data_IF_398584978023
#
_entry.id   IF_398584978023
#
_cell.length_a   1.000
_cell.length_b   1.000
_cell.length_c   1.000
_cell.angle_alpha   90.00
_cell.angle_beta   90.00
_cell.angle_gamma   90.00
#
_symmetry.space_group_name_H-M   'P 1'
#
loop_
_entity.id
_entity.type
_entity.pdbx_description
1 polymer ?
#
# COMPACT_ATOMS: atom_id res chain seq x y z
N UNK A 1 28.19 -27.68 -35.72
CA UNK A 1 27.69 -26.41 -35.46
C UNK A 1 26.31 -25.88 -35.36
N UNK A 2 25.55 -25.50 -36.40
CA UNK A 2 24.70 -25.05 -36.55
C UNK A 2 23.42 -25.69 -36.04
N UNK A 3 23.87 -27.39 -35.51
CA UNK A 3 22.38 -27.92 -34.59
C UNK A 3 22.52 -27.43 -33.18
N UNK A 4 24.02 -27.13 -32.67
CA UNK A 4 24.16 -26.51 -31.22
C UNK A 4 24.06 -25.38 -31.38
N UNK A 5 23.87 -24.48 -31.69
CA UNK A 5 23.53 -22.63 -32.25
C UNK A 5 22.04 -23.23 -31.99
N UNK A 6 21.34 -23.85 -33.05
CA UNK A 6 19.50 -23.65 -32.62
C UNK A 6 19.19 -24.44 -31.64
N UNK A 7 20.07 -25.39 -30.93
CA UNK A 7 19.63 -25.80 -29.42
C UNK A 7 19.77 -25.14 -28.32
N UNK A 8 20.62 -24.16 -28.38
CA UNK A 8 21.37 -23.24 -27.80
C UNK A 8 20.16 -21.80 -27.33
N UNK A 9 19.85 -21.92 -28.67
CA UNK A 9 18.55 -21.30 -28.68
C UNK A 9 17.38 -21.55 -28.45
N UNK A 10 16.79 -22.47 -28.75
CA UNK A 10 15.76 -23.33 -28.19
C UNK A 10 15.33 -23.30 -26.73
N UNK A 11 16.78 -23.83 -25.92
CA UNK A 11 17.21 -23.54 -24.38
C UNK A 11 17.11 -22.28 -23.85
N UNK A 12 17.00 -21.23 -24.68
CA UNK A 12 17.18 -20.11 -23.98
C UNK A 12 15.56 -19.28 -23.87
N UNK A 13 14.85 -19.54 -25.19
CA UNK A 13 13.41 -19.22 -24.89
C UNK A 13 12.86 -19.61 -24.54
N UNK A 14 12.79 -21.31 -24.01
CA UNK A 14 12.34 -22.21 -22.80
C UNK A 14 12.58 -21.72 -21.79
N UNK A 15 13.64 -21.19 -21.07
CA UNK A 15 13.93 -20.36 -19.96
C UNK A 15 13.30 -18.97 -19.64
N UNK A 16 13.09 -18.12 -20.66
CA UNK A 16 12.68 -17.10 -20.68
C UNK A 16 10.79 -17.08 -20.51
N UNK A 17 10.36 -18.04 -21.89
CA UNK A 17 8.73 -18.72 -21.15
C UNK A 17 8.75 -19.03 -19.95
N UNK A 18 9.65 -19.97 -19.26
CA UNK A 18 9.51 -20.48 -17.90
C UNK A 18 9.65 -18.83 -16.95
N UNK A 19 10.61 -18.32 -16.99
CA UNK A 19 11.03 -16.87 -16.12
C UNK A 19 9.67 -15.96 -16.41
N UNK A 20 9.04 -15.72 -17.36
CA UNK A 20 8.02 -15.41 -17.58
C UNK A 20 6.35 -15.39 -16.84
N UNK A 21 6.66 -16.85 -16.52
CA UNK A 21 5.63 -17.75 -15.60
C UNK A 21 5.64 -17.35 -13.75
N UNK A 22 7.10 -16.95 -13.74
CA UNK A 22 7.49 -16.58 -12.07
C UNK A 22 6.59 -15.30 -11.72
N UNK A 23 5.86 -15.23 -10.80
CA UNK A 23 4.98 -14.33 -10.52
C UNK A 23 6.01 -13.38 -9.40
N UNK A 24 7.20 -12.71 -9.95
CA UNK A 24 7.64 -11.23 -8.97
C UNK A 24 6.76 -10.78 -7.75
N UNK A 25 5.98 -10.87 -7.77
CA UNK A 25 4.77 -9.92 -6.70
C UNK A 25 5.00 -10.59 -5.59
N UNK A 26 5.42 -11.46 -5.24
CA UNK A 26 5.47 -12.77 -4.43
C UNK A 26 6.47 -12.59 -3.32
N UNK A 27 7.25 -11.58 -3.41
CA UNK A 27 8.93 -11.09 -2.98
C UNK A 27 7.82 -10.54 -1.59
N UNK A 28 8.19 -10.85 -0.24
CA UNK A 28 7.81 -10.96 1.14
C UNK A 28 9.03 -9.54 1.39
N UNK A 29 7.80 -8.09 1.47
CA UNK A 29 8.22 -7.42 1.78
C UNK A 29 9.18 -7.43 2.93
N UNK A 30 10.25 -6.98 2.81
CA UNK A 30 11.58 -6.96 4.23
C UNK A 30 10.73 -6.16 5.31
N UNK A 31 9.83 -5.35 4.95
CA UNK A 31 9.39 -4.63 6.21
C UNK A 31 8.22 -5.22 7.11
N UNK A 32 7.91 -6.47 6.68
CA UNK A 32 7.00 -7.11 7.74
C UNK A 32 7.84 -8.25 8.85
N UNK A 33 6.98 -7.90 9.62
CA UNK A 33 7.47 -8.22 11.14
C UNK A 33 8.77 -7.50 11.63
N UNK A 34 8.61 -6.07 10.92
CA UNK A 34 9.51 -5.13 11.87
C UNK A 34 8.51 -3.65 12.03
N UNK A 35 8.83 -2.92 12.93
CA UNK A 35 8.31 -1.64 13.12
C UNK A 35 8.63 -0.88 11.95
N UNK A 36 7.13 -0.13 11.58
CA UNK A 36 6.76 0.68 10.98
C UNK A 36 7.57 1.63 11.31
N UNK A 37 8.44 2.19 9.89
CA UNK A 37 9.77 3.43 10.28
C UNK A 37 8.74 4.52 10.21
N UNK A 38 9.74 5.30 11.36
CA UNK A 38 9.14 6.49 11.78
C UNK A 38 9.23 7.67 11.07
N UNK A 39 8.21 8.47 11.40
CA UNK A 39 7.93 10.09 10.14
C UNK A 39 7.28 10.47 10.84
N UNK A 40 7.05 12.15 10.44
CA UNK A 40 6.50 13.06 11.44
C UNK A 40 6.15 14.04 9.69
N UNK A 41 4.66 13.68 9.15
CA UNK A 41 4.28 14.69 8.10
C UNK A 41 3.08 15.44 8.27
N UNK A 42 2.96 16.70 8.00
CA UNK A 42 1.78 17.34 7.79
C UNK A 42 0.73 16.39 7.43
N UNK A 43 -0.42 17.02 7.96
CA UNK A 43 -1.84 16.18 7.14
C UNK A 43 -2.45 17.20 5.92
N UNK A 44 -2.93 16.81 5.40
CA UNK A 44 -3.41 17.37 4.20
C UNK A 44 -4.85 18.25 4.55
N UNK A 45 -4.46 19.63 4.30
CA UNK A 45 -5.59 20.35 4.43
C UNK A 45 -5.45 20.74 5.98
N UNK A 46 -4.48 20.39 6.80
CA UNK A 46 -4.32 20.84 8.43
C UNK A 46 -2.84 21.59 8.59
N UNK A 47 -2.62 21.69 9.65
CA UNK A 47 -1.10 22.25 10.07
C UNK A 47 -1.46 21.34 10.95
N UNK A 48 -1.81 20.48 11.73
CA UNK A 48 -1.36 19.53 12.35
C UNK A 48 -0.59 18.43 11.71
N UNK A 49 0.36 17.61 12.53
CA UNK A 49 1.16 16.83 12.17
C UNK A 49 0.93 15.72 12.57
N UNK A 50 1.27 14.66 12.04
CA UNK A 50 0.99 13.33 12.70
C UNK A 50 1.90 12.18 12.63
N UNK A 51 2.65 11.12 13.55
CA UNK A 51 3.49 10.01 13.69
C UNK A 51 2.74 9.17 13.49
N UNK A 52 3.28 7.74 13.07
CA UNK A 52 2.82 6.79 13.53
C UNK A 52 2.87 5.86 14.93
N UNK A 53 3.58 6.86 15.92
CA UNK A 53 3.52 6.54 17.05
C UNK A 53 2.50 7.29 18.01
N UNK A 54 1.42 7.82 17.14
CA UNK A 54 0.53 8.29 17.46
C UNK A 54 -0.76 7.09 17.53
N UNK A 55 -0.42 6.50 16.79
CA UNK A 55 -1.36 5.11 16.40
C UNK A 55 -0.85 4.22 17.46
N UNK A 56 -0.23 3.69 18.38
CA UNK A 56 0.40 3.06 19.37
C UNK A 56 -1.03 2.64 20.13
N UNK A 57 -1.08 1.34 20.20
CA UNK A 57 -2.07 0.84 20.78
C UNK A 57 -3.51 0.71 19.92
N UNK A 58 -3.42 0.87 18.64
CA UNK A 58 -4.72 0.70 17.54
C UNK A 58 -3.97 -0.25 16.65
N UNK A 59 -4.44 -0.99 16.33
CA UNK A 59 -4.67 -1.90 14.72
C UNK A 59 -4.84 -1.06 13.63
N UNK A 60 -3.94 -0.80 12.52
CA UNK A 60 -4.63 0.11 11.75
C UNK A 60 -3.93 -0.22 10.37
N UNK A 61 -4.80 0.80 9.32
CA UNK A 61 -4.51 0.95 8.23
C UNK A 61 -3.39 2.18 7.06
N UNK A 62 -2.26 1.90 6.88
CA UNK A 62 -1.47 3.03 6.11
C UNK A 62 -1.77 2.77 4.45
N UNK A 63 -2.33 3.54 3.99
CA UNK A 63 -2.69 2.98 2.24
C UNK A 63 -1.93 4.30 1.75
N UNK A 64 -0.79 3.91 0.84
CA UNK A 64 0.17 4.96 0.03
C UNK A 64 -0.97 5.35 -1.58
N UNK A 65 -0.85 6.17 -1.60
CA UNK A 65 -1.97 6.77 -2.83
C UNK A 65 -1.21 8.20 -3.35
N UNK A 66 -2.21 8.40 -4.61
CA UNK A 66 -1.89 9.60 -5.42
C UNK A 66 -2.95 10.09 -6.21
N UNK A 67 -3.37 11.61 -5.93
CA UNK A 67 -4.34 11.68 -7.37
C UNK A 67 -4.58 11.23 -9.08
N UNK A 68 -2.91 11.38 -9.37
CA UNK A 68 -2.76 11.03 -10.82
C UNK A 68 -2.43 9.74 -10.86
N UNK A 69 -3.17 8.66 -9.55
CA UNK A 69 -2.87 7.43 -9.97
C UNK A 69 -3.96 6.71 -10.20
N UNK A 70 -4.27 5.71 -11.39
CA UNK A 70 -5.57 5.44 -11.87
C UNK A 70 -5.83 4.26 -10.95
N UNK A 71 -4.79 3.26 -10.87
CA UNK A 71 -5.36 2.29 -9.91
C UNK A 71 -5.86 2.35 -8.75
N UNK A 72 -5.27 3.29 -7.97
CA UNK A 72 -5.97 3.99 -6.93
C UNK A 72 -7.61 4.82 -6.98
N UNK A 73 -7.53 4.64 -8.25
CA UNK A 73 -9.33 4.77 -8.17
C UNK A 73 -9.89 3.88 -8.11
N UNK A 74 -9.49 2.71 -9.25
CA UNK A 74 -10.35 1.11 -9.01
C UNK A 74 -10.45 0.63 -7.76
N UNK A 75 -9.48 1.10 -6.78
CA UNK A 75 -9.52 0.13 -5.62
C UNK A 75 -10.50 1.51 -4.38
N UNK A 76 -10.50 2.71 -4.93
CA UNK A 76 -10.92 3.68 -3.90
C UNK A 76 -12.48 3.22 -3.47
N UNK A 77 -14.14 3.10 -4.21
CA UNK A 77 -14.75 2.29 -3.77
C UNK A 77 -14.29 0.99 -2.53
N UNK A 78 -13.45 0.15 -2.52
CA UNK A 78 -13.82 -0.94 -1.65
C UNK A 78 -13.43 -0.61 -0.20
N UNK A 79 -12.04 0.75 -0.27
CA UNK A 79 -11.70 1.63 0.94
C UNK A 79 -13.19 2.56 1.32
N UNK A 80 -13.74 3.21 0.51
CA UNK A 80 -15.22 3.86 0.98
C UNK A 80 -15.84 2.55 1.97
N UNK A 81 -15.72 1.53 1.35
CA UNK A 81 -17.10 0.78 1.99
C UNK A 81 -16.25 0.28 3.01
N UNK A 82 -15.09 -0.14 3.01
CA UNK A 82 -14.50 -0.71 4.28
C UNK A 82 -14.28 0.29 5.84
N UNK A 83 -13.55 1.99 5.27
CA UNK A 83 -14.18 3.14 6.10
C UNK A 83 -15.21 3.22 7.06
N UNK A 84 -16.49 2.88 5.98
CA UNK A 84 -17.81 2.54 7.01
C UNK A 84 -17.81 1.76 7.67
N UNK A 85 -17.13 0.52 7.66
CA UNK A 85 -17.07 -0.67 8.70
C UNK A 85 -16.58 0.01 10.24
N UNK A 86 -16.02 0.90 10.33
CA UNK A 86 -15.10 1.20 11.33
C UNK A 86 -14.54 0.27 12.29
N UNK A 87 -13.90 -0.74 11.38
CA UNK A 87 -12.95 -1.74 11.95
C UNK A 87 -11.66 -1.48 12.04
N UNK A 88 -10.99 -0.39 11.83
CA UNK A 88 -9.91 -0.51 11.93
C UNK A 88 -10.13 1.21 11.21
N UNK A 89 -8.91 2.35 12.10
CA UNK A 89 -8.51 3.17 11.55
C UNK A 89 -7.48 2.92 9.74
N UNK A 90 -8.23 3.82 8.70
CA UNK A 90 -7.36 3.98 7.52
C UNK A 90 -6.70 5.59 7.37
N UNK A 91 -5.72 5.38 7.05
CA UNK A 91 -4.67 6.78 7.09
C UNK A 91 -3.96 6.57 5.76
N UNK A 92 -4.30 7.77 4.93
CA UNK A 92 -3.60 7.87 3.76
C UNK A 92 -2.43 8.76 3.29
N UNK A 93 -1.43 7.67 2.67
CA UNK A 93 -0.41 8.33 2.97
C UNK A 93 0.43 8.96 1.39
N UNK A 94 -0.13 10.26 0.79
CA UNK A 94 0.01 11.30 -0.30
C UNK A 94 1.43 11.26 -0.43
N UNK A 95 1.97 10.14 -1.65
CA UNK A 95 2.68 9.82 -2.28
C UNK A 95 2.93 10.96 -3.26
N UNK A 96 3.85 11.71 -3.83
CA UNK A 96 4.52 12.79 -4.43
C UNK A 96 3.53 13.22 -5.62
N UNK A 97 2.62 14.16 -4.19
CA UNK A 97 1.08 14.59 -5.08
C UNK A 97 1.13 16.59 -4.98
N UNK A 98 0.21 16.65 -5.39
CA UNK A 98 0.02 18.49 -5.18
C UNK A 98 -1.26 18.18 -4.38
N UNK A 99 -1.17 18.98 -3.21
CA UNK A 99 -2.15 19.36 -2.59
C UNK A 99 -3.53 19.42 -2.27
N UNK A 100 -3.45 20.09 -3.51
CA UNK A 100 -4.92 20.81 -4.06
C UNK A 100 -5.70 20.06 -5.30
N UNK A 101 -4.66 19.23 -5.44
CA UNK A 101 -5.08 18.16 -6.68
C UNK A 101 -5.64 16.44 -5.47
N UNK A 102 -5.10 16.52 -4.30
CA UNK A 102 -5.39 15.62 -3.29
C UNK A 102 -6.69 16.14 -3.24
N UNK A 103 -6.60 17.01 -2.82
CA UNK A 103 -8.09 17.45 -2.31
C UNK A 103 -9.10 17.54 -2.94
N UNK A 104 -9.12 17.93 -3.99
CA UNK A 104 -10.13 17.87 -5.25
C UNK A 104 -10.29 16.61 -5.60
N UNK A 105 -9.60 15.30 -5.39
CA UNK A 105 -9.54 14.24 -5.55
C UNK A 105 -10.55 13.62 -4.76
N UNK A 106 -10.09 13.63 -3.27
CA UNK A 106 -10.83 13.38 -2.22
C UNK A 106 -12.90 14.01 -2.22
N UNK A 107 -12.84 14.88 -2.40
CA UNK A 107 -13.99 15.90 -2.47
C UNK A 107 -14.74 15.13 -3.60
N UNK A 108 -13.90 14.89 -4.51
CA UNK A 108 -14.95 14.39 -5.93
C UNK A 108 -15.48 12.67 -5.89
N UNK A 109 -14.87 11.99 -5.21
CA UNK A 109 -14.54 10.13 -5.15
C UNK A 109 -14.75 9.73 -3.35
N UNK A 110 -15.01 11.13 -2.79
CA UNK A 110 -15.50 10.69 -1.52
C UNK A 110 -14.03 10.57 -0.90
N UNK A 111 -14.35 10.77 1.18
CA UNK A 111 -12.68 10.47 1.54
C UNK A 111 -13.02 9.39 2.89
N UNK A 112 -11.70 8.39 2.38
CA UNK A 112 -11.99 6.54 3.19
C UNK A 112 -11.42 7.09 4.32
N UNK A 113 -10.45 7.96 4.05
CA UNK A 113 -9.34 8.35 5.50
C UNK A 113 -10.01 9.08 6.68
N UNK A 114 -9.12 8.42 7.59
CA UNK A 114 -9.52 9.59 9.36
C UNK A 114 -8.90 10.48 8.61
N UNK A 115 -7.82 10.73 8.04
CA UNK A 115 -7.14 11.79 7.90
C UNK A 115 -5.68 11.36 6.80
N UNK A 116 -5.74 11.88 5.47
CA UNK A 116 -4.50 11.71 4.76
C UNK A 116 -2.86 12.86 5.19
N UNK A 117 -1.73 12.16 5.29
CA UNK A 117 -0.61 13.27 5.12
C UNK A 117 0.00 13.05 4.00
N UNK A 118 0.82 14.13 4.11
CA UNK A 118 1.49 14.66 2.38
C UNK A 118 2.98 13.94 2.67
N UNK A 119 3.63 13.50 1.65
CA UNK A 119 4.65 12.98 1.27
C UNK A 119 5.13 13.49 -0.11
N UNK A 120 5.48 14.84 -0.24
CA UNK A 120 5.14 15.69 -1.44
C UNK A 120 6.71 15.17 -2.04
N UNK A 121 7.49 14.99 -1.52
CA UNK A 121 9.26 14.41 -1.77
C UNK A 121 9.48 12.84 -2.30
N UNK A 122 8.60 12.02 -1.55
CA UNK A 122 8.09 10.47 -1.48
C UNK A 122 9.26 10.08 -0.91
N UNK A 123 9.56 10.72 0.23
CA UNK A 123 10.74 10.00 0.97
C UNK A 123 10.38 9.05 1.69
N UNK A 124 9.19 9.40 2.86
CA UNK A 124 8.97 8.25 3.46
C UNK A 124 7.82 7.35 2.42
N UNK A 125 7.67 7.15 1.37
CA UNK A 125 7.30 6.58 0.25
C UNK A 125 8.70 5.53 0.59
N UNK A 126 9.93 5.96 0.03
CA UNK A 126 11.27 5.02 0.01
C UNK A 126 11.38 4.47 1.43
N UNK A 127 11.15 4.92 2.58
CA UNK A 127 11.32 4.23 3.76
C UNK A 127 10.74 3.19 4.52
N UNK A 128 9.32 3.50 3.66
CA UNK A 128 8.40 2.36 3.63
C UNK A 128 8.59 1.32 2.42
N UNK A 129 9.52 1.37 1.47
CA UNK A 129 9.74 0.36 0.40
C UNK A 129 9.08 0.66 -0.80
N UNK A 130 7.77 2.16 -0.76
CA UNK A 130 7.17 1.81 -2.41
C UNK A 130 7.65 1.56 -3.05
N UNK A 131 7.02 0.60 -3.66
CA UNK A 131 7.48 0.01 -5.24
C UNK A 131 6.73 1.09 -6.33
N UNK A 132 5.40 1.50 -5.96
CA UNK A 132 4.47 2.32 -6.76
C UNK A 132 3.48 2.52 -6.08
N UNK A 133 2.08 3.40 -6.21
CA UNK A 133 0.90 3.24 -5.99
C UNK A 133 -0.29 2.61 -6.59
N UNK A 134 -1.13 1.98 -6.01
CA UNK A 134 -1.36 2.38 -4.43
C UNK A 134 -0.77 0.78 -3.78
N UNK A 135 -0.19 1.40 -2.41
CA UNK A 135 0.31 -0.18 -1.40
C UNK A 135 -0.36 0.39 -0.66
N UNK A 136 -1.01 -1.06 0.00
CA UNK A 136 -1.37 -0.89 1.52
C UNK A 136 -1.00 -1.70 2.92
N UNK A 137 -0.79 -0.77 4.30
CA UNK A 137 0.22 -2.03 5.46
C UNK A 137 -1.22 -2.19 6.29
N UNK A 138 -1.17 -2.83 6.91
CA UNK A 138 -1.34 -3.63 8.14
C UNK A 138 -0.64 -3.75 9.49
N UNK A 139 -0.54 -2.33 9.97
CA UNK A 139 0.03 -2.12 11.36
C UNK A 139 -0.29 -2.68 12.61
N UNK A 140 0.31 -3.17 13.49
CA UNK A 140 -0.44 -3.90 14.60
C UNK A 140 -0.47 -2.59 16.11
N UNK A 141 -0.96 -2.94 17.30
CA UNK A 141 -0.72 -2.11 18.50
C UNK A 141 0.44 -1.83 18.68
N UNK A 142 1.59 -2.85 18.41
CA UNK A 142 2.98 -2.78 18.86
C UNK A 142 3.35 -1.98 17.78
N UNK A 143 2.98 -1.10 16.52
CA UNK A 143 3.79 -0.20 15.67
C UNK A 143 4.41 -1.10 14.71
N UNK A 144 4.38 -2.44 14.71
CA UNK A 144 4.65 -3.61 13.80
C UNK A 144 3.69 -3.88 12.22
N UNK A 145 4.66 -3.87 11.12
CA UNK A 145 3.97 -4.18 9.95
C UNK A 145 3.70 -5.54 10.49
N UNK A 146 2.54 -6.31 10.25
CA UNK A 146 1.98 -7.83 10.00
C UNK A 146 1.54 -7.83 8.31
N UNK A 147 1.34 -6.86 7.17
CA UNK A 147 1.13 -7.64 6.38
C UNK A 147 1.10 -6.06 5.22
N UNK A 148 1.70 -6.25 4.03
CA UNK A 148 1.83 -5.30 2.83
C UNK A 148 0.82 -6.14 1.42
N UNK A 149 0.49 -5.44 0.71
CA UNK A 149 0.17 -5.63 -0.25
C UNK A 149 0.63 -4.24 -1.22
N UNK A 150 0.92 -4.87 -2.31
CA UNK A 150 1.30 -4.02 -3.56
C UNK A 150 0.05 -4.29 -4.23
N UNK A 151 0.00 -3.30 -4.85
CA UNK A 151 -1.18 -3.03 -5.62
C UNK A 151 -2.08 -3.06 -4.92
N UNK A 152 -3.66 -3.10 -5.85
CA UNK A 152 -5.18 -2.38 -4.71
C UNK A 152 -5.46 -3.25 -4.37
N UNK A 153 -5.99 -2.91 -3.29
CA UNK A 153 -6.75 -3.81 -2.51
C UNK A 153 -8.49 -4.42 -3.46
N UNK A 154 -8.42 -5.29 -3.45
CA UNK A 154 -9.72 -5.98 -3.83
C UNK A 154 -10.55 -6.36 -3.01
N UNK A 155 -11.65 -6.30 -3.00
CA UNK A 155 -13.15 -7.45 -1.95
C UNK A 155 -12.68 -8.43 -1.86
N UNK A 156 -12.14 -9.39 -2.62
CA UNK A 156 -11.63 -10.53 -2.14
C UNK A 156 -10.85 -10.74 -1.15
N UNK A 157 -9.49 -9.56 -1.23
CA UNK A 157 -8.63 -9.31 -0.54
C UNK A 157 -9.03 -9.10 0.73
N UNK A 158 -9.50 -7.84 0.79
CA UNK A 158 -10.09 -6.96 2.12
C UNK A 158 -11.01 -8.47 2.92
N UNK A 159 -12.14 -8.93 2.46
CA UNK A 159 -12.67 -9.74 2.85
C UNK A 159 -11.84 -11.06 3.41
N UNK A 160 -11.17 -11.93 2.40
CA UNK A 160 -10.12 -13.14 2.57
C UNK A 160 -9.13 -13.02 3.74
N UNK A 161 -8.81 -11.58 3.67
CA UNK A 161 -7.25 -11.65 4.61
C UNK A 161 -7.05 -10.18 5.25
N UNK A 162 -7.19 -9.28 4.95
CA UNK A 162 -7.02 -7.98 5.44
C UNK A 162 -7.89 -7.65 6.45
N UNK A 163 -9.21 -8.04 7.00
CA UNK A 163 -10.21 -7.89 7.85
C UNK A 163 -10.08 -9.22 8.71
N UNK A 164 -10.12 -10.63 8.18
CA UNK A 164 -9.25 -11.85 9.08
C UNK A 164 -8.27 -11.05 10.10
N UNK A 165 -7.45 -10.79 9.66
CA UNK A 165 -6.14 -10.38 10.33
C UNK A 165 -6.27 -9.45 11.13
N UNK A 166 -7.05 -8.45 11.16
CA UNK A 166 -7.28 -7.14 11.96
C UNK A 166 -8.03 -7.74 13.17
N UNK A 167 -9.03 -8.63 12.86
CA UNK A 167 -9.63 -9.34 13.82
C UNK A 167 -8.96 -10.24 14.92
N UNK A 168 -7.72 -11.01 14.29
CA UNK A 168 -6.63 -11.32 14.66
C UNK A 168 -5.77 -10.64 15.67
N UNK A 169 -5.55 -9.65 15.24
CA UNK A 169 -4.32 -8.57 15.68
C UNK A 169 -5.30 -7.53 17.03
N UNK A 170 -6.63 -7.55 17.19
CA UNK A 170 -7.23 -7.15 18.09
C UNK A 170 -7.50 -7.61 19.22
N UNK A 171 -7.08 -9.04 19.10
CA UNK A 171 -7.79 -10.06 20.49
C UNK A 171 -6.50 -9.65 21.13
#
# INVERSE_FOLDING_TARGET
MRIAIVGAFVALLALLAIGLTLNPREVPSPLVGKPAPAFQLPRLGSAERFSPADMRGKVWLLNVWASWCVTCRDEHPVLVDFARTKRAPLVGLNYKDQSDDARKWLARFGDPYQFSVVDADGRIGIDYGVYGVPETYLIDRAGVIRFKQIGPVTPELLKGKILPMIAELER
#
